data_IF_549434742972
#
_entry.id   IF_549434742972
#
_cell.length_a   1.000
_cell.length_b   1.000
_cell.length_c   1.000
_cell.angle_alpha   90.00
_cell.angle_beta   90.00
_cell.angle_gamma   90.00
#
_symmetry.space_group_name_H-M   'P 1'
#
loop_
_entity.id
_entity.type
_entity.pdbx_description
1 polymer ?
#
# COMPACT_ATOMS: atom_id res chain seq x y z
N UNK A 1 -13.72 2.67 -13.39
CA UNK A 1 -13.23 2.46 -12.62
C UNK A 1 -11.62 3.19 -12.15
N UNK A 2 -11.14 3.07 -10.60
CA UNK A 2 -9.77 3.94 -10.46
C UNK A 2 -10.33 5.37 -9.50
N UNK A 3 -11.11 5.23 -9.33
CA UNK A 3 -12.03 6.65 -8.29
C UNK A 3 -11.80 6.45 -6.87
N UNK A 4 -11.31 5.09 -6.53
CA UNK A 4 -11.17 5.19 -4.76
C UNK A 4 -10.12 4.96 -4.53
N UNK A 5 -9.04 5.13 -3.63
CA UNK A 5 -7.95 5.09 -2.56
C UNK A 5 -6.46 4.20 -3.36
N UNK A 6 -7.41 3.22 -4.03
CA UNK A 6 -6.46 2.70 -4.87
C UNK A 6 -5.45 3.33 -5.84
N UNK A 7 -5.88 3.89 -6.69
CA UNK A 7 -5.46 4.78 -6.85
C UNK A 7 -5.68 6.17 -7.20
N UNK A 8 -5.88 6.52 -5.99
CA UNK A 8 -5.76 8.21 -5.52
C UNK A 8 -4.72 7.83 -4.35
N UNK A 9 -3.79 7.59 -4.43
CA UNK A 9 -2.38 8.13 -3.39
C UNK A 9 -1.25 8.58 -4.38
N UNK A 10 -0.08 8.12 -3.42
CA UNK A 10 1.33 8.76 -3.72
C UNK A 10 2.08 7.59 -4.88
N UNK A 11 1.41 6.40 -5.24
CA UNK A 11 2.10 5.41 -6.33
C UNK A 11 3.35 5.27 -5.58
N UNK A 12 3.06 4.59 -3.91
CA UNK A 12 4.56 4.79 -3.40
C UNK A 12 4.57 3.05 -2.73
N UNK A 13 5.29 2.10 -3.86
CA UNK A 13 5.51 0.87 -2.17
C UNK A 13 6.44 0.39 -2.06
N UNK A 14 6.44 0.26 -0.63
CA UNK A 14 7.62 0.15 0.06
C UNK A 14 7.44 -1.16 0.80
N UNK A 15 8.42 -2.18 1.12
CA UNK A 15 9.49 -3.04 1.69
C UNK A 15 9.22 -2.90 2.87
N UNK A 16 10.03 -2.03 3.42
CA UNK A 16 10.25 -1.39 4.60
C UNK A 16 9.41 -0.15 5.20
N UNK A 17 9.13 0.14 6.53
CA UNK A 17 8.49 1.31 6.80
C UNK A 17 8.86 1.47 8.42
N UNK A 18 9.37 3.11 8.57
CA UNK A 18 9.96 3.70 9.64
C UNK A 18 8.29 3.82 10.97
N UNK A 19 7.25 4.19 9.94
CA UNK A 19 6.22 4.41 10.24
C UNK A 19 5.38 3.51 11.02
N UNK A 20 5.22 2.57 10.71
CA UNK A 20 5.09 1.00 11.02
C UNK A 20 4.74 0.08 12.76
N UNK A 21 4.88 1.39 13.51
CA UNK A 21 5.42 0.60 14.53
C UNK A 21 6.47 0.81 15.12
N UNK A 22 7.01 1.46 14.50
CA UNK A 22 8.69 0.82 15.48
C UNK A 22 8.74 1.48 16.60
N UNK A 23 8.60 1.10 17.42
CA UNK A 23 8.76 1.25 18.66
C UNK A 23 10.16 0.99 19.28
N UNK A 24 10.86 0.85 19.17
CA UNK A 24 12.39 0.72 19.83
C UNK A 24 12.35 -0.44 20.74
N UNK A 25 12.72 -1.54 20.39
CA UNK A 25 12.26 -3.03 20.86
C UNK A 25 11.55 -4.14 21.20
N UNK A 26 10.41 -3.86 20.24
CA UNK A 26 9.85 -4.80 20.28
C UNK A 26 9.99 -5.23 18.36
N UNK A 27 10.18 -6.86 18.59
CA UNK A 27 10.64 -8.24 18.07
C UNK A 27 10.51 -7.76 16.76
N UNK A 28 12.45 -7.75 16.22
CA UNK A 28 12.58 -7.63 15.00
C UNK A 28 12.07 -9.07 14.07
N UNK A 29 11.45 -9.83 15.02
CA UNK A 29 10.86 -11.48 13.91
C UNK A 29 9.25 -10.70 13.30
N UNK A 30 8.56 -9.89 14.35
CA UNK A 30 7.48 -9.43 13.45
C UNK A 30 7.82 -8.51 12.67
N UNK A 31 8.56 -7.80 13.21
CA UNK A 31 8.78 -6.11 11.76
C UNK A 31 9.03 -7.33 10.34
N UNK A 32 9.96 -8.17 10.51
CA UNK A 32 10.34 -9.00 9.50
C UNK A 32 9.67 -9.64 9.04
N UNK A 33 8.79 -10.42 9.67
CA UNK A 33 7.10 -11.08 9.16
C UNK A 33 6.48 -9.94 8.28
N UNK A 34 6.15 -8.66 8.34
CA UNK A 34 5.62 -7.82 7.74
C UNK A 34 5.82 -7.10 6.25
N UNK A 35 7.72 -7.11 6.70
CA UNK A 35 8.68 -7.08 5.58
C UNK A 35 8.48 -8.19 4.71
N UNK A 36 8.08 -9.11 5.10
CA UNK A 36 8.44 -10.40 3.96
C UNK A 36 7.26 -10.73 3.43
N UNK A 37 5.63 -10.02 4.00
CA UNK A 37 4.60 -9.59 3.35
C UNK A 37 4.29 -8.57 2.49
N UNK A 38 4.96 -7.78 2.97
CA UNK A 38 4.89 -6.19 1.60
C UNK A 38 5.73 -6.73 0.74
N UNK A 39 6.99 -6.97 0.30
CA UNK A 39 7.99 -7.97 -0.67
C UNK A 39 7.26 -8.79 -1.42
N UNK A 40 6.12 -9.77 -0.85
CA UNK A 40 5.03 -10.41 -1.57
C UNK A 40 4.44 -9.90 -1.89
N UNK A 41 3.53 -8.74 -1.62
CA UNK A 41 2.86 -7.94 -2.70
C UNK A 41 3.41 -7.16 -3.59
N UNK A 42 4.10 -6.75 -3.45
CA UNK A 42 5.63 -5.97 -4.41
C UNK A 42 5.81 -6.95 -5.40
N UNK A 43 5.84 -8.07 -5.18
CA UNK A 43 6.37 -9.40 -6.07
C UNK A 43 4.60 -9.43 -7.31
N UNK A 44 3.77 -9.73 -6.58
CA UNK A 44 2.84 -9.67 -6.94
C UNK A 44 2.16 -8.90 -8.38
N UNK A 45 2.20 -7.67 -7.91
CA UNK A 45 2.51 -6.25 -8.60
C UNK A 45 2.83 -6.52 -9.82
N UNK A 46 5.01 -6.27 -9.49
CA UNK A 46 5.47 -6.98 -10.04
C UNK A 46 5.48 -7.80 -11.77
N UNK A 47 4.83 -8.87 -11.11
CA UNK A 47 4.88 -10.19 -11.59
C UNK A 47 3.23 -9.43 -12.86
N UNK A 48 2.60 -8.86 -12.25
CA UNK A 48 1.29 -8.93 -13.18
C UNK A 48 1.36 -7.77 -14.04
N UNK A 49 2.18 -6.90 -13.84
CA UNK A 49 2.99 -5.97 -15.00
C UNK A 49 3.99 -6.32 -15.91
N UNK A 50 4.35 -7.23 -15.62
CA UNK A 50 5.13 -8.29 -16.54
C UNK A 50 4.54 -8.66 -17.40
N UNK A 51 3.47 -9.82 -16.94
CA UNK A 51 2.39 -10.66 -17.67
C UNK A 51 1.43 -9.84 -18.50
N UNK A 52 1.34 -8.95 -18.25
CA UNK A 52 -0.13 -8.15 -19.04
C UNK A 52 1.20 -6.66 -19.77
N UNK A 53 2.12 -6.57 -19.41
CA UNK A 53 3.52 -5.69 -20.12
C UNK A 53 2.38 -3.74 -19.83
N UNK A 54 1.88 -3.71 -18.89
CA UNK A 54 1.28 -2.65 -18.22
C UNK A 54 2.17 -1.66 -17.88
N UNK A 55 1.68 -0.71 -18.91
CA UNK A 55 2.92 0.73 -18.57
C UNK A 55 2.07 1.58 -17.47
N UNK A 56 2.89 1.61 -16.11
CA UNK A 56 1.91 2.37 -15.01
C UNK A 56 3.67 3.13 -14.58
N UNK A 57 4.07 3.23 -15.12
CA UNK A 57 5.42 4.64 -14.75
C UNK A 57 6.19 3.54 -13.56
N UNK A 58 6.68 2.35 -13.68
CA UNK A 58 7.29 1.67 -12.81
C UNK A 58 8.71 2.15 -12.59
N UNK A 59 9.03 2.19 -11.31
CA UNK A 59 10.49 3.26 -10.94
C UNK A 59 11.20 2.63 -9.80
N UNK A 60 12.11 1.78 -9.68
CA UNK A 60 12.76 1.40 -8.40
C UNK A 60 13.66 2.34 -8.08
N UNK A 61 13.25 3.39 -7.33
CA UNK A 61 13.61 5.08 -6.96
C UNK A 61 14.52 4.55 -5.75
N UNK A 62 14.33 3.25 -5.10
CA UNK A 62 14.39 3.34 -3.39
C UNK A 62 13.68 4.14 -2.64
N UNK A 63 13.75 4.58 -0.99
CA UNK A 63 13.58 5.73 -0.50
C UNK A 63 14.12 6.33 0.74
N UNK A 64 13.47 7.43 1.07
CA UNK A 64 14.94 8.18 2.21
C UNK A 64 13.65 8.25 2.84
N UNK A 65 14.23 7.29 4.34
CA UNK A 65 13.42 8.59 5.50
C UNK A 65 14.45 9.56 6.09
N UNK A 66 13.85 10.69 5.76
CA UNK A 66 15.11 12.25 6.21
C UNK A 66 14.23 12.89 7.16
N UNK A 67 14.94 13.53 8.31
CA UNK A 67 14.24 14.42 9.20
C UNK A 67 14.91 15.85 9.19
N UNK A 68 14.44 16.71 9.54
CA UNK A 68 15.39 18.51 9.82
C UNK A 68 15.55 18.18 11.27
N UNK A 69 15.24 17.59 12.10
CA UNK A 69 15.41 17.65 13.53
C UNK A 69 16.24 16.39 13.81
N UNK A 70 17.46 17.34 14.16
CA UNK A 70 18.58 16.44 14.92
C UNK A 70 18.45 15.23 16.02
N UNK A 71 17.03 15.82 16.49
CA UNK A 71 16.08 15.01 17.53
C UNK A 71 16.17 13.34 17.46
N UNK A 72 15.76 13.52 15.90
CA UNK A 72 15.51 12.06 15.33
C UNK A 72 16.52 11.31 14.70
N UNK A 73 17.65 12.00 15.09
CA UNK A 73 19.27 11.04 14.89
C UNK A 73 19.23 9.66 15.25
N UNK A 74 18.72 9.59 16.83
CA UNK A 74 18.83 8.35 17.53
C UNK A 74 17.51 7.30 16.85
N UNK A 75 17.05 7.86 16.77
CA UNK A 75 15.93 6.85 15.76
C UNK A 75 16.14 6.16 14.29
N UNK A 76 16.79 7.22 13.79
CA UNK A 76 16.94 7.10 12.44
C UNK A 76 18.20 6.31 12.45
N UNK A 77 19.24 5.93 13.09
CA UNK A 77 20.70 5.01 13.57
C UNK A 77 19.65 3.91 13.71
N UNK A 78 18.62 3.72 14.95
CA UNK A 78 18.00 2.62 15.44
C UNK A 78 17.58 1.89 14.68
N UNK A 79 16.89 2.56 13.65
CA UNK A 79 16.38 1.54 12.40
C UNK A 79 16.94 1.53 11.75
N UNK A 80 18.43 2.20 11.40
CA UNK A 80 19.16 1.38 10.35
C UNK A 80 20.22 0.51 10.95
N UNK A 81 20.49 0.12 12.22
CA UNK A 81 20.71 -1.07 13.12
C UNK A 81 19.82 -2.49 12.85
N UNK A 82 19.00 -2.23 13.68
CA UNK A 82 18.06 -3.02 13.16
C UNK A 82 17.60 -3.50 11.81
N UNK A 83 17.67 -2.91 10.52
CA UNK A 83 17.78 -3.09 8.91
C UNK A 83 18.94 -3.83 8.90
N UNK A 84 20.27 -3.85 9.33
CA UNK A 84 21.39 -3.80 9.57
C UNK A 84 21.66 -5.45 9.92
N UNK A 85 21.17 -5.43 11.33
CA UNK A 85 20.45 -6.94 11.77
C UNK A 85 19.66 -8.14 10.99
N UNK A 86 18.84 -7.32 10.26
CA UNK A 86 17.87 -8.27 9.61
C UNK A 86 18.52 -8.45 8.14
N UNK A 87 19.81 -7.83 8.06
CA UNK A 87 20.07 -8.39 6.73
C UNK A 87 19.82 -7.18 5.33
N UNK A 88 19.00 -6.02 5.89
CA UNK A 88 18.43 -5.34 4.61
C UNK A 88 19.46 -4.15 4.43
N UNK A 89 19.99 -4.11 3.20
CA UNK A 89 20.46 -2.92 2.03
C UNK A 89 20.50 -1.56 2.94
N UNK A 90 20.93 -0.75 3.93
CA UNK A 90 20.38 0.28 4.34
C UNK A 90 22.12 1.53 4.02
N UNK A 91 21.65 2.59 4.13
CA UNK A 91 22.60 4.21 4.60
C UNK A 91 22.55 5.13 4.65
N UNK A 92 22.68 5.09 5.96
CA UNK A 92 22.61 6.78 6.50
C UNK A 92 23.85 7.30 5.86
N UNK A 93 22.63 8.74 5.69
CA UNK A 93 23.22 9.64 5.15
C UNK A 93 22.94 11.32 5.94
N UNK A 94 24.16 12.15 5.87
CA UNK A 94 24.52 12.83 6.60
C UNK A 94 24.02 14.22 5.84
N UNK A 95 23.98 15.54 6.05
CA UNK A 95 23.29 17.10 5.56
C UNK A 95 24.02 16.63 3.70
N UNK A 96 25.57 16.46 3.95
CA UNK A 96 26.21 17.06 2.54
C UNK A 96 25.47 15.87 1.61
N UNK A 97 25.55 14.64 1.89
CA UNK A 97 24.93 13.32 1.11
C UNK A 97 23.85 13.79 0.77
N UNK A 98 22.62 14.00 2.04
CA UNK A 98 21.32 14.30 1.39
C UNK A 98 21.55 15.60 0.61
N UNK A 99 21.99 16.59 1.02
CA UNK A 99 21.61 17.76 -0.18
C UNK A 99 22.09 17.17 -1.58
N UNK A 100 23.11 16.78 -1.44
CA UNK A 100 23.61 16.31 -2.91
C UNK A 100 22.73 15.03 -3.75
N UNK A 101 21.72 14.07 -3.08
CA UNK A 101 20.88 12.92 -3.12
C UNK A 101 19.58 13.80 -3.64
N UNK A 102 18.85 14.70 -2.72
CA UNK A 102 17.96 15.14 -3.02
C UNK A 102 17.49 16.82 -3.13
N UNK A 103 18.44 17.58 -3.06
CA UNK A 103 19.01 18.69 -4.20
C UNK A 103 18.54 19.89 -2.88
N UNK A 104 18.51 19.82 -1.66
CA UNK A 104 17.85 20.21 -0.64
C UNK A 104 18.87 20.21 0.64
N UNK A 105 18.80 21.75 1.25
CA UNK A 105 19.90 21.81 2.42
C UNK A 105 18.67 21.46 3.96
N UNK A 106 17.40 21.15 3.62
CA UNK A 106 16.70 21.00 4.77
C UNK A 106 16.79 19.77 5.88
N UNK A 107 17.49 18.71 5.32
CA UNK A 107 17.14 17.66 6.07
C UNK A 107 18.47 17.45 6.78
N UNK A 108 18.63 17.26 7.99
CA UNK A 108 19.82 16.98 8.74
C UNK A 108 20.28 15.25 8.93
N UNK A 109 19.22 14.51 8.87
CA UNK A 109 19.81 13.35 8.97
C UNK A 109 19.04 12.28 7.95
N UNK A 110 19.36 11.56 7.17
CA UNK A 110 18.53 10.41 6.41
C UNK A 110 19.03 8.96 6.58
N UNK A 111 17.75 8.38 6.26
CA UNK A 111 18.46 6.78 5.54
C UNK A 111 18.08 6.75 4.67
N UNK A 112 18.22 6.10 3.50
CA UNK A 112 18.40 5.03 2.19
C UNK A 112 17.96 3.78 2.35
N UNK A 113 17.01 3.24 1.78
CA UNK A 113 16.71 1.62 1.65
C UNK A 113 16.50 1.46 0.09
N UNK A 114 16.77 0.91 -0.60
CA UNK A 114 16.46 0.34 -2.13
C UNK A 114 14.87 -0.48 -2.07
N UNK A 115 14.08 -0.69 -1.50
CA UNK A 115 13.00 -1.47 -0.79
C UNK A 115 11.81 -0.44 -1.44
N UNK A 116 11.69 0.72 -2.44
CA UNK A 116 10.75 1.56 -2.56
C UNK A 116 10.60 1.47 -3.96
N UNK A 117 9.46 2.03 -4.59
CA UNK A 117 8.62 1.51 -6.11
C UNK A 117 8.27 2.63 -6.05
N UNK A 118 8.48 3.89 -6.72
CA UNK A 118 7.43 4.70 -7.54
C UNK A 118 6.54 4.52 -8.86
N UNK A 119 5.63 4.64 -8.49
CA UNK A 119 4.52 3.98 -9.79
C UNK A 119 3.26 5.11 -10.07
N UNK A 120 2.48 4.75 -10.87
CA UNK A 120 1.15 5.65 -11.08
C UNK A 120 -0.18 4.47 -10.80
N UNK A 121 -0.56 4.80 -9.49
CA UNK A 121 -1.55 3.61 -9.39
C UNK A 121 -2.46 4.05 -9.94
N UNK A 122 -2.89 5.19 -10.59
CA UNK A 122 -4.03 5.16 -12.01
C UNK A 122 -4.06 4.18 -12.87
N UNK A 123 -2.77 4.40 -13.16
CA UNK A 123 -3.13 3.73 -14.85
C UNK A 123 -2.85 2.43 -14.49
N UNK A 124 -2.07 1.86 -13.27
CA UNK A 124 -1.74 0.36 -12.77
C UNK A 124 -3.44 0.15 -11.95
N UNK A 125 -4.28 0.91 -11.75
CA UNK A 125 -5.96 -0.02 -11.54
C UNK A 125 -6.61 0.36 -12.61
N UNK A 126 -6.21 1.07 -13.72
CA UNK A 126 -7.26 1.15 -14.99
C UNK A 126 -6.76 0.05 -15.75
N UNK A 127 -5.27 -0.59 -15.82
CA UNK A 127 -4.73 -1.62 -16.72
C UNK A 127 -5.08 -3.11 -16.00
N UNK A 128 -5.70 -3.39 -14.70
CA UNK A 128 -6.32 -4.32 -14.15
C UNK A 128 -7.72 -4.62 -14.60
N UNK A 129 -8.51 -3.61 -15.73
CA UNK A 129 -9.69 -3.83 -15.69
C UNK A 129 -9.20 -4.25 -16.81
N UNK A 130 -8.62 -3.63 -17.91
CA UNK A 130 -8.35 -3.77 -19.28
C UNK A 130 -8.35 -5.00 -19.72
N UNK A 131 -7.54 -6.35 -18.82
CA UNK A 131 -7.20 -7.34 -18.54
C UNK A 131 -7.91 -8.49 -17.81
N UNK A 132 -9.56 -7.61 -17.80
CA UNK A 132 -9.94 -8.77 -17.30
C UNK A 132 -10.53 -10.01 -18.15
N UNK A 133 -10.83 -11.26 -17.67
CA UNK A 133 -11.07 -12.43 -18.59
C UNK A 133 -12.59 -12.00 -18.55
N UNK A 134 -12.95 -13.02 -19.71
CA UNK A 134 -14.04 -13.27 -20.35
C UNK A 134 -15.34 -13.63 -19.81
N UNK A 135 -15.04 -13.90 -18.62
CA UNK A 135 -15.97 -14.62 -17.54
C UNK A 135 -16.22 -13.63 -16.20
N UNK A 136 -15.65 -12.37 -16.22
CA UNK A 136 -15.87 -11.46 -15.32
C UNK A 136 -16.53 -10.39 -15.88
N UNK A 137 -17.67 -9.94 -15.18
CA UNK A 137 -17.87 -8.72 -15.47
C UNK A 137 -18.23 -7.85 -14.64
N UNK A 138 -17.75 -6.58 -15.10
CA UNK A 138 -17.29 -5.22 -14.26
C UNK A 138 -18.78 -4.18 -14.59
N UNK A 139 -19.25 -4.02 -13.30
CA UNK A 139 -20.41 -3.03 -12.81
C UNK A 139 -20.07 -1.95 -12.54
N UNK A 140 -19.60 -0.75 -13.23
CA UNK A 140 -19.30 0.45 -12.40
C UNK A 140 -20.59 1.33 -12.44
N UNK A 141 -20.63 2.04 -11.32
CA UNK A 141 -21.65 3.28 -11.46
C UNK A 141 -23.01 2.33 -10.33
N UNK A 142 -22.73 1.18 -9.87
CA UNK A 142 -23.31 0.23 -9.24
C UNK A 142 -23.25 -0.24 -7.92
N UNK A 143 -23.51 0.74 -7.24
CA UNK A 143 -23.35 0.55 -5.44
C UNK A 143 -24.07 -0.34 -4.56
N UNK A 144 -23.32 -1.32 -4.27
CA UNK A 144 -24.11 -2.43 -3.41
C UNK A 144 -24.83 -1.43 -2.24
N UNK A 145 -26.34 -1.37 -2.24
CA UNK A 145 -27.15 -0.82 -1.33
C UNK A 145 -27.34 -1.43 0.09
N UNK A 146 -27.90 -2.40 -0.32
CA UNK A 146 -27.97 -4.47 0.99
C UNK A 146 -27.67 -5.11 0.14
N UNK A 147 -27.30 -5.94 1.05
CA UNK A 147 -27.11 -7.80 1.23
C UNK A 147 -27.99 -8.07 2.37
N UNK A 148 -28.75 -9.39 1.85
CA UNK A 148 -28.89 -10.46 2.87
C UNK A 148 -28.90 -11.75 2.54
N UNK A 149 -28.25 -12.58 3.50
CA UNK A 149 -28.16 -14.02 3.59
C UNK A 149 -29.35 -14.81 3.73
N UNK A 150 -29.87 -15.26 2.53
CA UNK A 150 -31.14 -16.66 2.71
C UNK A 150 -30.17 -17.76 2.12
N UNK A 151 -30.48 -18.59 3.55
CA UNK A 151 -29.68 -20.19 3.13
C UNK A 151 -28.97 -20.33 2.63
N UNK A 152 -28.66 -20.61 1.67
CA UNK A 152 -27.50 -20.99 0.53
C UNK A 152 -27.08 -19.95 -0.46
N UNK A 153 -28.04 -18.71 0.02
CA UNK A 153 -27.71 -17.97 -1.34
C UNK A 153 -27.31 -16.29 -0.77
N UNK A 154 -26.96 -15.23 -1.51
CA UNK A 154 -26.72 -14.16 -1.12
C UNK A 154 -27.85 -13.02 -1.98
N UNK A 155 -28.50 -12.04 -1.89
CA UNK A 155 -29.06 -11.43 -2.42
C UNK A 155 -28.31 -10.12 -2.23
N UNK A 156 -28.01 -9.71 -3.78
CA UNK A 156 -27.22 -8.13 -3.30
C UNK A 156 -28.30 -7.19 -3.79
N UNK A 157 -28.81 -5.75 -3.30
CA UNK A 157 -29.70 -5.17 -3.86
C UNK A 157 -28.94 -4.10 -4.32
N UNK A 158 -29.08 -3.48 -5.32
CA UNK A 158 -28.76 -2.69 -6.05
C UNK A 158 -30.13 -1.25 -6.47
N UNK A 159 -29.79 -0.17 -6.76
CA UNK A 159 -30.70 0.76 -7.06
C UNK A 159 -31.54 0.13 -7.94
N UNK A 160 -31.91 -0.26 -8.97
CA UNK A 160 -32.77 -0.92 -9.81
C UNK A 160 -32.38 -2.31 -10.25
N UNK A 161 -31.92 -3.50 -9.95
CA UNK A 161 -31.28 -4.70 -9.98
C UNK A 161 -31.03 -5.61 -8.68
N UNK A 162 -31.39 -7.04 -8.49
CA UNK A 162 -30.95 -7.51 -7.78
C UNK A 162 -29.98 -8.76 -8.44
N UNK A 163 -29.16 -8.95 -7.64
CA UNK A 163 -28.13 -10.27 -8.28
C UNK A 163 -28.31 -11.19 -6.89
N UNK A 164 -28.14 -12.30 -7.29
CA UNK A 164 -28.20 -13.58 -6.05
C UNK A 164 -26.92 -13.74 -6.88
N UNK A 165 -26.36 -14.37 -5.50
CA UNK A 165 -25.00 -15.44 -5.78
C UNK A 165 -24.95 -16.20 -4.52
N UNK A 166 -23.69 -17.53 -4.34
CA UNK A 166 -23.07 -18.31 -3.50
C UNK A 166 -22.44 -17.75 -2.52
N UNK A 167 -21.69 -16.87 -3.08
CA UNK A 167 -20.44 -16.24 -2.25
C UNK A 167 -20.05 -14.77 -2.79
N UNK A 168 -19.82 -13.78 -2.13
CA UNK A 168 -19.57 -12.09 -1.78
C UNK A 168 -18.09 -12.08 -1.32
N UNK A 169 -17.56 -11.34 -1.73
CA UNK A 169 -16.48 -10.77 -1.27
C UNK A 169 -16.61 -9.30 -1.55
N UNK A 170 -16.25 -8.88 0.01
CA UNK A 170 -16.46 -7.05 0.37
C UNK A 170 -14.68 -6.56 -0.21
N UNK A 171 -14.35 -5.81 -0.60
CA UNK A 171 -13.36 -5.51 -0.90
C UNK A 171 -13.43 -3.79 -0.71
N UNK A 172 -14.43 -3.48 -0.18
CA UNK A 172 -14.30 -2.07 0.26
C UNK A 172 -14.18 -1.19 1.06
N UNK A 173 -12.64 -1.75 2.13
CA UNK A 173 -11.91 -0.94 2.81
C UNK A 173 -12.69 -1.02 3.66
N UNK A 174 -12.25 1.15 4.04
CA UNK A 174 -13.42 1.84 5.05
C UNK A 174 -14.91 1.82 5.07
N UNK A 175 -15.58 1.42 3.31
CA UNK A 175 -16.80 1.37 3.21
C UNK A 175 -17.22 -0.02 3.86
N UNK A 176 -17.17 -0.53 4.79
CA UNK A 176 -17.45 -1.74 5.24
C UNK A 176 -18.49 -1.22 6.15
N UNK A 177 -18.38 -0.79 6.97
CA UNK A 177 -19.60 -0.47 7.83
C UNK A 177 -20.62 0.16 7.46
N UNK A 178 -20.93 0.71 6.32
CA UNK A 178 -21.96 1.52 5.48
C UNK A 178 -22.91 0.34 4.91
N UNK A 179 -22.52 -1.10 5.01
CA UNK A 179 -22.55 -2.49 4.34
C UNK A 179 -22.68 -3.23 5.62
N UNK A 180 -23.44 -2.48 6.87
CA UNK A 180 -23.48 -3.29 7.84
C UNK A 180 -22.94 -4.03 8.53
N UNK A 181 -21.52 -3.94 8.30
CA UNK A 181 -20.61 -5.02 8.49
C UNK A 181 -19.63 -4.67 9.51
N UNK A 182 -20.01 -5.13 11.04
CA UNK A 182 -19.28 -4.34 12.07
C UNK A 182 -18.16 -4.78 12.39
N UNK A 183 -16.63 -4.25 12.22
CA UNK A 183 -15.66 -4.47 12.15
C UNK A 183 -15.08 -3.57 13.09
N UNK A 184 -14.07 -3.88 14.51
CA UNK A 184 -14.03 -3.41 15.73
C UNK A 184 -12.23 -2.60 15.64
N UNK A 185 -11.67 -3.14 13.96
CA UNK A 185 -10.36 -2.86 13.02
C UNK A 185 -10.32 -1.75 11.92
N UNK A 186 -11.62 -1.62 12.05
CA UNK A 186 -11.54 -0.80 10.57
C UNK A 186 -12.29 0.45 11.12
N UNK A 187 -11.18 1.49 10.87
CA UNK A 187 -11.24 2.73 10.77
C UNK A 187 -10.98 3.45 10.03
N UNK A 188 -12.00 4.24 8.71
CA UNK A 188 -10.98 5.15 7.74
C UNK A 188 -10.26 6.24 8.40
N UNK A 189 -9.52 6.27 7.84
CA UNK A 189 -8.52 7.60 8.23
C UNK A 189 -8.07 8.31 6.60
N UNK A 190 -8.45 9.66 6.72
CA UNK A 190 -7.98 10.58 5.12
C UNK A 190 -6.64 11.08 5.63
N UNK A 191 -5.78 10.64 4.68
CA UNK A 191 -4.50 11.52 4.86
C UNK A 191 -4.79 12.43 3.67
N UNK A 192 -4.29 13.73 3.50
CA UNK A 192 -3.74 14.58 2.69
C UNK A 192 -2.67 14.41 2.59
N UNK A 193 -2.84 14.26 1.01
CA UNK A 193 -0.83 14.73 0.51
C UNK A 193 -0.62 15.82 0.11
#
# INVERSE_FOLDING_TARGET
>A
AGEGASSRNSGYLVDTTLNDGFVSNKDENDYLKKVLIYKKGIEVVRKFIKEYQVDCDWNECGKYFASSKLEDKKTILSFSKMLSNLKFSNQVLHEKEIEKKLGTKFYKIGLYTKGGILLNPGKLVRSMVDVLQDNVQLFENSPLLKWKRNNAKISCYFKNNTIETEKIIFCTNGYLSQLGIKTRYNFPLILTA
#
